data_IF_925160290729
#
_entry.id   IF_925160290729
#
_cell.length_a   1.000
_cell.length_b   1.000
_cell.length_c   1.000
_cell.angle_alpha   90.00
_cell.angle_beta   90.00
_cell.angle_gamma   90.00
#
_symmetry.space_group_name_H-M   'P 1'
#
loop_
_entity.id
_entity.type
_entity.pdbx_description
1 polymer ?
#
# COMPACT_ATOMS: atom_id res chain seq x y z
N UNK A 1 -13.03 -12.42 -9.32
CA UNK A 1 -11.89 -12.13 -8.74
C UNK A 1 -12.09 -10.66 -8.05
N UNK A 2 -12.04 -10.53 -6.45
CA UNK A 2 -11.87 -9.76 -5.91
C UNK A 2 -10.93 -8.55 -6.14
N UNK A 3 -10.60 -7.33 -6.15
CA UNK A 3 -9.72 -6.78 -6.55
C UNK A 3 -9.24 -6.14 -5.37
N UNK A 4 -10.23 -5.44 -4.26
CA UNK A 4 -10.36 -4.86 -3.19
C UNK A 4 -10.59 -6.22 -2.18
N UNK A 5 -10.16 -6.11 -0.99
CA UNK A 5 -10.24 -7.06 0.11
C UNK A 5 -10.65 -6.05 1.24
N UNK A 6 -11.41 -5.92 2.42
CA UNK A 6 -11.09 -4.96 3.64
C UNK A 6 -11.70 -6.04 4.72
N UNK A 7 -10.72 -5.84 5.79
CA UNK A 7 -10.78 -6.98 6.85
C UNK A 7 -11.50 -5.83 8.10
N UNK A 8 -12.65 -6.41 8.64
CA UNK A 8 -12.17 -5.26 10.07
C UNK A 8 -11.71 -6.52 10.97
N UNK A 9 -11.18 -6.20 12.34
CA UNK A 9 -10.49 -6.46 13.48
C UNK A 9 -9.52 -7.74 12.89
N UNK A 10 -8.48 -7.55 12.30
CA UNK A 10 -7.89 -8.30 11.65
C UNK A 10 -6.74 -8.50 12.63
N UNK A 11 -6.52 -7.99 13.58
CA UNK A 11 -5.55 -8.37 15.05
C UNK A 11 -6.42 -8.75 15.83
N UNK A 12 -6.58 -9.90 16.78
CA UNK A 12 -7.26 -10.20 17.77
C UNK A 12 -6.97 -9.13 18.98
N UNK A 13 -5.98 -8.85 19.29
CA UNK A 13 -5.30 -7.63 20.46
C UNK A 13 -4.82 -6.40 19.46
N UNK A 14 -5.28 -5.22 18.60
CA UNK A 14 -4.66 -4.57 17.49
C UNK A 14 -4.16 -3.35 18.56
N UNK A 15 -4.30 -3.35 19.91
CA UNK A 15 -3.71 -2.90 20.76
C UNK A 15 -2.26 -3.36 21.25
N UNK A 16 -2.45 -4.75 21.71
CA UNK A 16 -1.00 -5.28 21.76
C UNK A 16 0.43 -5.03 20.87
N UNK A 17 -0.10 -5.10 19.29
CA UNK A 17 0.13 -4.61 18.13
C UNK A 17 0.90 -2.98 18.09
N UNK A 18 0.06 -2.23 18.11
CA UNK A 18 -0.10 -0.67 17.87
C UNK A 18 1.25 -0.65 19.13
N UNK A 19 0.94 -0.98 20.55
CA UNK A 19 2.06 -0.61 21.71
C UNK A 19 3.51 -1.29 20.85
N UNK A 20 3.91 -2.39 20.63
CA UNK A 20 4.75 -3.11 20.32
C UNK A 20 5.15 -1.79 18.59
N UNK A 21 4.86 -2.00 17.79
CA UNK A 21 4.81 -0.77 16.92
C UNK A 21 5.11 0.50 17.10
N UNK A 22 4.90 1.11 18.67
CA UNK A 22 5.39 2.31 18.89
C UNK A 22 6.26 2.26 19.99
N UNK A 23 6.70 0.97 20.01
CA UNK A 23 7.78 0.90 21.18
C UNK A 23 9.44 0.92 20.39
N UNK A 24 9.33 0.43 18.96
CA UNK A 24 10.61 -0.22 18.29
C UNK A 24 11.28 0.87 17.65
N UNK A 25 12.51 1.24 16.83
CA UNK A 25 12.98 2.43 16.09
C UNK A 25 12.34 2.42 14.47
N UNK A 26 12.22 3.90 14.17
CA UNK A 26 11.77 4.05 12.86
C UNK A 26 12.67 4.91 12.07
N UNK A 27 13.15 4.86 10.98
CA UNK A 27 14.25 5.31 10.30
C UNK A 27 14.00 6.94 10.16
N UNK A 28 15.34 7.60 10.60
CA UNK A 28 15.16 8.80 10.06
C UNK A 28 14.39 9.78 9.21
N UNK A 29 13.80 10.66 9.43
CA UNK A 29 12.72 11.54 8.28
C UNK A 29 13.73 12.08 6.71
N UNK A 30 13.39 11.62 5.67
CA UNK A 30 14.02 11.80 4.76
C UNK A 30 13.18 12.46 3.38
N UNK A 31 13.82 13.71 3.09
CA UNK A 31 12.18 13.87 2.00
C UNK A 31 12.20 12.84 0.99
N UNK A 32 10.42 12.42 1.08
CA UNK A 32 10.10 11.05 0.38
C UNK A 32 8.89 11.45 -0.40
N UNK A 33 8.32 10.75 -1.04
CA UNK A 33 6.80 11.29 -2.18
C UNK A 33 5.73 10.45 -1.06
N UNK A 34 6.58 9.57 -0.25
CA UNK A 34 5.19 9.30 0.55
C UNK A 34 5.21 10.31 2.36
N UNK A 35 4.27 10.38 3.02
CA UNK A 35 4.28 10.74 4.56
C UNK A 35 5.18 9.74 5.45
N UNK A 36 5.22 10.22 6.58
CA UNK A 36 5.61 9.23 7.54
C UNK A 36 7.01 8.62 7.40
N UNK A 37 7.37 7.80 8.45
CA UNK A 37 8.33 7.04 9.11
C UNK A 37 7.99 5.45 9.06
N UNK A 38 9.20 4.85 8.30
CA UNK A 38 9.00 3.18 8.12
C UNK A 38 9.71 2.97 9.44
N UNK A 39 9.67 1.86 10.10
CA UNK A 39 10.01 0.91 10.87
C UNK A 39 11.99 0.73 10.19
N UNK A 40 12.51 0.21 11.03
CA UNK A 40 14.37 0.31 10.63
C UNK A 40 13.79 -1.22 10.32
N UNK A 41 13.40 -1.64 11.28
CA UNK A 41 13.49 -3.45 10.57
C UNK A 41 11.69 -3.87 10.58
N UNK A 42 11.62 -5.21 9.63
CA UNK A 42 10.58 -5.45 8.57
C UNK A 42 10.36 -6.65 10.61
N UNK A 43 8.86 -6.62 10.55
CA UNK A 43 8.22 -7.70 11.45
C UNK A 43 7.24 -8.49 10.69
N UNK A 44 7.68 -9.59 9.88
CA UNK A 44 6.72 -10.36 9.63
C UNK A 44 6.52 -11.65 10.32
N UNK A 45 5.15 -11.70 10.58
CA UNK A 45 5.05 -13.22 11.27
C UNK A 45 4.12 -14.23 10.46
N UNK A 46 4.89 -15.43 10.51
CA UNK A 46 4.44 -16.11 9.47
C UNK A 46 2.45 -16.75 10.04
N UNK A 47 2.19 -16.29 10.75
CA UNK A 47 0.76 -16.74 11.50
C UNK A 47 -0.06 -15.45 10.43
N UNK A 48 0.22 -13.87 10.51
CA UNK A 48 -0.15 -12.92 9.89
C UNK A 48 -0.19 -13.60 8.20
N UNK A 49 1.32 -13.89 7.62
CA UNK A 49 1.26 -14.20 5.87
C UNK A 49 -0.03 -15.54 6.04
N UNK A 50 0.29 -16.33 6.46
CA UNK A 50 -1.09 -17.63 6.84
C UNK A 50 -2.01 -16.73 6.67
N UNK A 51 -2.60 -16.26 7.51
CA UNK A 51 -3.68 -15.42 7.45
C UNK A 51 -4.38 -14.89 6.10
N UNK A 52 -3.41 -13.99 5.88
CA UNK A 52 -3.61 -13.09 4.68
C UNK A 52 -3.84 -14.08 3.37
N UNK A 53 -3.38 -15.33 3.49
CA UNK A 53 -2.86 -16.41 2.05
C UNK A 53 -4.97 -17.28 2.27
N UNK A 54 -4.99 -17.22 3.71
CA UNK A 54 -6.80 -17.50 3.52
C UNK A 54 -7.56 -16.51 3.37
N UNK A 55 -7.28 -15.73 3.51
CA UNK A 55 -8.14 -14.09 3.01
C UNK A 55 -8.18 -13.96 1.36
N UNK A 56 -7.01 -13.87 1.46
CA UNK A 56 -7.16 -13.90 -0.46
C UNK A 56 -6.95 -14.93 -1.43
N UNK A 57 -6.93 -16.30 -0.64
CA UNK A 57 -8.06 -17.46 -1.52
C UNK A 57 -6.22 -18.02 -2.34
N UNK A 58 -5.16 -17.42 -2.05
CA UNK A 58 -3.73 -17.60 -2.94
C UNK A 58 -2.77 -17.96 -1.71
N UNK A 59 -1.85 -19.02 -2.24
CA UNK A 59 -0.77 -18.73 -1.55
C UNK A 59 0.33 -17.60 -1.45
N UNK A 60 0.28 -16.84 -0.46
CA UNK A 60 1.14 -15.61 -0.41
C UNK A 60 2.60 -15.90 0.57
N UNK A 61 3.83 -15.03 -0.46
CA UNK A 61 5.23 -15.61 0.06
C UNK A 61 5.12 -14.20 0.61
N UNK A 62 6.14 -13.69 1.44
CA UNK A 62 7.13 -12.50 1.23
C UNK A 62 8.29 -12.33 0.61
N UNK A 63 8.61 -11.38 -0.43
CA UNK A 63 9.81 -11.41 -0.97
C UNK A 63 10.80 -10.30 -0.13
N UNK A 64 12.21 -10.15 0.41
CA UNK A 64 12.95 -9.22 1.14
C UNK A 64 12.79 -8.02 -0.11
N UNK A 65 12.40 -8.14 -1.58
CA UNK A 65 12.39 -6.73 -2.42
C UNK A 65 10.86 -6.21 -2.16
N UNK A 66 9.69 -6.71 -1.18
CA UNK A 66 8.83 -6.17 -1.27
C UNK A 66 8.26 -5.67 0.43
N UNK A 67 9.03 -5.44 0.99
CA UNK A 67 9.30 -3.90 1.57
C UNK A 67 7.81 -4.51 2.99
N UNK A 68 7.87 -6.05 2.85
CA UNK A 68 6.48 -6.48 4.09
C UNK A 68 6.56 -6.43 5.07
N UNK A 69 5.63 -6.29 6.31
CA UNK A 69 5.90 -6.39 7.52
C UNK A 69 6.76 -5.45 8.26
N UNK A 70 6.86 -4.04 7.35
CA UNK A 70 6.99 -3.05 8.40
C UNK A 70 5.85 -1.94 8.60
N UNK A 71 6.15 -1.57 9.95
CA UNK A 71 5.21 -0.20 10.28
C UNK A 71 5.47 1.05 10.03
N UNK A 72 4.43 1.74 9.87
CA UNK A 72 5.05 3.00 9.28
C UNK A 72 3.68 3.88 10.63
N UNK A 73 4.95 5.07 10.66
CA UNK A 73 4.30 6.13 11.44
C UNK A 73 3.75 7.51 10.98
N UNK A 74 2.56 7.76 10.82
CA UNK A 74 2.64 9.09 10.09
C UNK A 74 2.45 10.30 11.33
N UNK A 75 2.36 11.32 10.85
CA UNK A 75 1.73 12.31 12.05
C UNK A 75 1.36 13.25 11.64
N UNK A 76 0.23 13.90 12.28
CA UNK A 76 -0.22 14.88 11.78
C UNK A 76 0.36 16.15 11.44
N UNK A 77 -0.12 16.61 10.25
CA UNK A 77 0.29 17.86 9.32
C UNK A 77 1.54 17.42 8.47
N UNK A 78 2.09 16.08 8.82
CA UNK A 78 2.92 15.55 7.18
C UNK A 78 1.60 14.56 6.24
N UNK A 79 2.55 15.32 5.23
CA UNK A 79 1.80 14.92 3.85
C UNK A 79 3.20 14.30 3.19
N UNK A 80 2.65 13.76 1.83
CA UNK A 80 3.75 12.99 0.90
C UNK A 80 2.77 14.08 -0.76
N UNK A 81 3.96 14.06 -1.52
CA UNK A 81 3.77 14.09 -2.63
C UNK A 81 3.40 13.37 -3.55
N UNK A 82 3.18 12.11 -3.28
CA UNK A 82 2.93 10.88 -4.52
C UNK A 82 0.77 11.01 -4.09
N UNK A 83 0.46 11.23 -5.59
CA UNK A 83 -1.01 11.29 -5.42
C UNK A 83 -1.25 9.60 -6.09
N UNK A 84 -2.18 9.81 -7.40
CA UNK A 84 -1.94 8.01 -7.69
C UNK A 84 -0.53 7.21 -7.88
N UNK A 85 -0.31 6.22 -7.40
CA UNK A 85 0.88 5.06 -7.96
C UNK A 85 -0.31 3.41 -8.50
N UNK A 86 0.95 3.01 -8.63
CA UNK A 86 1.05 1.60 -8.20
C UNK A 86 2.12 0.94 -7.60
N UNK A 87 2.13 0.00 -7.53
CA UNK A 87 3.66 -1.14 -6.86
C UNK A 87 4.15 -1.77 -7.91
N UNK A 88 5.08 -1.47 -8.32
CA UNK A 88 5.85 -1.72 -9.80
C UNK A 88 6.74 -2.99 -9.60
N UNK A 89 6.26 -3.71 -8.38
CA UNK A 89 7.49 -4.77 -7.89
C UNK A 89 7.03 -6.01 -8.35
N UNK A 90 8.06 -6.26 -9.06
CA UNK A 90 8.15 -7.94 -9.98
C UNK A 90 7.71 -8.95 -8.91
N UNK A 91 6.02 -9.30 -9.33
CA UNK A 91 5.83 -10.60 -8.63
C UNK A 91 5.10 -10.74 -7.44
N UNK A 92 4.98 -8.72 -7.08
CA UNK A 92 4.11 -8.75 -6.06
C UNK A 92 2.24 -8.71 -7.10
N UNK A 93 1.79 -9.77 -6.08
CA UNK A 93 0.66 -9.97 -6.53
C UNK A 93 -0.66 -9.12 -5.48
N UNK A 94 -0.28 -8.32 -4.05
CA UNK A 94 -1.41 -8.13 -3.44
C UNK A 94 -0.20 -7.03 -2.40
N UNK A 95 -0.58 -6.11 -2.35
CA UNK A 95 -0.65 -4.78 -1.52
C UNK A 95 -1.36 -4.37 0.02
N UNK A 96 -0.96 -4.04 0.30
CA UNK A 96 -1.74 -4.51 2.00
C UNK A 96 -1.13 -3.72 2.51
N UNK A 97 -2.39 -2.81 3.71
CA UNK A 97 -2.30 -2.31 5.17
C UNK A 97 -2.86 -2.01 6.11
N UNK A 98 -2.68 -2.53 7.38
CA UNK A 98 -3.43 -2.51 8.72
C UNK A 98 -3.35 -1.23 9.33
N UNK A 99 -4.47 -0.79 9.21
CA UNK A 99 -4.61 0.19 10.23
C UNK A 99 -4.64 -0.13 11.73
N UNK A 100 -3.37 0.56 12.24
CA UNK A 100 -3.35 0.43 13.49
C UNK A 100 -3.77 1.55 14.94
N UNK A 101 -3.96 2.90 13.94
CA UNK A 101 -4.92 4.63 14.33
C UNK A 101 -5.98 4.22 15.26
N UNK A 102 -6.23 4.12 16.71
CA UNK A 102 -7.34 4.30 17.16
C UNK A 102 -8.38 5.27 16.46
N UNK A 103 -9.63 4.87 16.66
CA UNK A 103 -10.85 5.84 15.78
C UNK A 103 -10.63 7.50 16.31
N UNK A 104 -10.51 7.64 17.82
CA UNK A 104 -10.91 8.44 18.59
C UNK A 104 -9.21 9.85 17.97
N UNK A 105 -8.07 9.35 17.25
CA UNK A 105 -7.15 9.46 16.91
C UNK A 105 -6.84 9.76 15.23
N UNK A 106 -8.32 9.43 14.87
CA UNK A 106 -8.51 9.39 13.34
C UNK A 106 -8.40 10.88 12.88
N UNK A 107 -7.58 11.00 11.76
CA UNK A 107 -7.80 11.96 10.92
C UNK A 107 -8.69 12.22 9.49
N UNK A 108 -9.95 12.92 9.87
CA UNK A 108 -11.35 12.84 9.06
C UNK A 108 -10.64 12.44 7.44
N UNK A 109 -9.52 12.82 6.93
CA UNK A 109 -9.43 13.05 4.99
C UNK A 109 -8.10 12.45 5.41
N UNK A 110 -7.65 11.27 6.47
CA UNK A 110 -6.62 10.22 5.57
C UNK A 110 -7.28 8.99 5.65
N UNK A 111 -6.62 7.83 5.27
CA UNK A 111 -6.73 6.62 4.35
C UNK A 111 -6.17 6.33 3.12
N UNK A 112 -6.67 4.90 3.01
CA UNK A 112 -6.45 4.47 1.34
C UNK A 112 -7.38 5.40 0.29
N UNK A 113 -6.86 5.75 -0.86
CA UNK A 113 -8.03 5.71 -2.07
C UNK A 113 -7.86 5.09 -3.05
N UNK A 114 -8.63 4.02 -3.52
CA UNK A 114 -8.27 3.78 -5.09
C UNK A 114 -8.97 4.19 -6.20
N UNK A 115 -8.37 3.82 -7.26
CA UNK A 115 -9.07 5.02 -8.21
C UNK A 115 -9.06 4.14 -9.68
N UNK A 116 -10.02 4.19 -10.48
CA UNK A 116 -10.88 3.71 -11.50
C UNK A 116 -10.58 4.78 -12.01
N UNK A 117 -9.42 4.07 -14.05
CA UNK A 117 -9.33 4.67 -15.11
C UNK A 117 -10.61 4.85 -15.60
N UNK A 118 -10.71 6.06 -15.95
CA UNK A 118 -12.16 6.54 -16.76
C UNK A 118 -12.73 6.00 -18.05
N UNK A 119 -12.13 6.17 -19.21
CA UNK A 119 -11.98 5.63 -19.91
C UNK A 119 -11.53 4.17 -20.57
N UNK A 120 -10.80 3.48 -19.70
CA UNK A 120 -10.39 2.28 -20.03
C UNK A 120 -10.93 0.97 -18.93
N UNK A 121 -12.05 2.00 -17.79
CA UNK A 121 -12.37 1.03 -16.52
C UNK A 121 -11.10 0.23 -15.85
N UNK A 122 -9.69 0.49 -16.08
CA UNK A 122 -8.70 -0.08 -15.26
C UNK A 122 -8.80 0.26 -13.92
N UNK A 123 -8.69 -0.97 -13.17
CA UNK A 123 -8.35 -1.33 -11.42
C UNK A 123 -7.21 -1.26 -10.66
N UNK A 124 -6.36 -1.92 -11.83
CA UNK A 124 -5.01 -2.62 -11.41
C UNK A 124 -4.34 -2.38 -13.23
N UNK A 125 -2.56 -2.55 -12.75
CA UNK A 125 -2.09 -2.21 -13.95
C UNK A 125 -2.29 -3.26 -15.21
N UNK A 126 -3.09 -2.59 -16.27
CA UNK A 126 -2.70 -3.13 -17.45
C UNK A 126 -2.13 -4.39 -17.78
N UNK A 127 -2.03 -5.39 -18.59
CA UNK A 127 -1.08 -6.66 -18.87
C UNK A 127 -0.11 -5.61 -19.90
N UNK A 128 0.95 -6.19 -19.94
CA UNK A 128 2.07 -5.73 -20.63
C UNK A 128 1.57 -5.18 -22.24
N UNK A 129 0.75 -6.66 -22.90
CA UNK A 129 -0.28 -6.02 -24.55
C UNK A 129 -1.57 -4.93 -23.96
N UNK A 130 -1.84 -4.81 -23.01
CA UNK A 130 -2.58 -3.76 -23.14
C UNK A 130 -2.40 -2.02 -22.96
N UNK A 131 -1.40 -2.57 -22.13
CA UNK A 131 -0.15 -0.84 -21.25
C UNK A 131 0.22 -0.67 -23.24
N UNK A 132 0.82 -1.54 -24.21
CA UNK A 132 1.50 -1.62 -25.15
C UNK A 132 1.02 -0.78 -25.84
N UNK A 133 -0.75 -1.79 -26.31
CA UNK A 133 -1.86 -0.85 -27.64
C UNK A 133 -2.05 0.58 -26.75
N UNK A 134 -1.55 0.88 -25.91
CA UNK A 134 -1.53 2.52 -25.40
C UNK A 134 -0.74 3.07 -25.38
N UNK A 135 0.30 3.04 -26.15
CA UNK A 135 2.27 3.55 -25.39
C UNK A 135 2.30 4.10 -24.26
N UNK A 136 2.42 2.86 -23.31
CA UNK A 136 2.61 2.31 -22.22
C UNK A 136 3.42 1.15 -22.43
N UNK A 137 5.18 1.72 -22.25
CA UNK A 137 6.09 0.46 -22.30
C UNK A 137 6.66 0.41 -21.20
N UNK A 138 7.07 1.30 -20.64
CA UNK A 138 7.68 1.08 -19.42
C UNK A 138 7.12 1.95 -17.91
N UNK A 139 7.83 1.70 -16.47
CA UNK A 139 7.50 2.74 -15.22
C UNK A 139 7.31 4.23 -15.57
N UNK A 140 7.93 4.51 -16.38
CA UNK A 140 7.55 6.06 -16.54
C UNK A 140 6.86 6.96 -17.48
N UNK A 141 6.58 6.22 -18.52
CA UNK A 141 5.29 5.97 -19.70
C UNK A 141 4.15 5.91 -18.34
N UNK A 142 3.70 4.59 -17.79
CA UNK A 142 2.93 4.64 -16.80
C UNK A 142 3.10 6.04 -15.89
N UNK A 143 3.91 6.10 -15.20
CA UNK A 143 3.63 7.68 -14.35
C UNK A 143 3.64 8.37 -14.82
N UNK A 144 3.77 9.12 -16.28
CA UNK A 144 3.43 10.29 -17.44
C UNK A 144 1.49 10.04 -17.37
N UNK A 145 0.96 8.40 -17.60
CA UNK A 145 0.05 8.27 -17.93
C UNK A 145 -1.01 9.27 -16.63
N UNK A 146 -0.43 8.36 -15.47
CA UNK A 146 -1.14 9.34 -14.32
C UNK A 146 -1.44 10.19 -14.06
N UNK A 147 0.10 11.29 -14.51
CA UNK A 147 -0.15 11.98 -14.27
C UNK A 147 -1.10 13.10 -15.23
N UNK A 148 -1.39 12.58 -16.68
CA UNK A 148 -2.13 13.05 -17.14
C UNK A 148 -3.48 13.05 -17.84
N UNK A 149 -3.85 11.61 -17.36
CA UNK A 149 -5.26 10.93 -17.26
C UNK A 149 -5.94 10.95 -16.20
N UNK A 150 -5.00 11.05 -15.09
CA UNK A 150 -5.26 10.58 -13.99
C UNK A 150 -5.74 11.73 -12.79
N UNK A 151 -5.08 12.84 -13.62
CA UNK A 151 -5.87 14.23 -12.26
C UNK A 151 -7.34 14.53 -13.15
N UNK A 152 -7.83 14.18 -11.71
CA UNK A 152 -9.29 15.18 -12.22
C UNK A 152 -8.83 16.47 -12.09
N UNK A 153 -8.74 17.38 -12.57
CA UNK A 153 -8.89 18.65 -12.98
C UNK A 153 -9.66 19.24 -14.23
#
# INVERSE_FOLDING_TARGET
MKNIIVVDDFYKNPDSVRDFALSIEYQTRQSKNWPGQDSVDAYPKLETIVEISHIVNEEITIRDQNKSGHFRITKDGESGSQHIHYDPNPGLSWAGVVYLTPVKNEIKESGTKFWRHKKYGWEKMPSSCEANLHGIFDTKDMKNFFETDGVDE
#
